data_IF_066428388579
#
_entry.id   IF_066428388579
#
_cell.length_a   1.000
_cell.length_b   1.000
_cell.length_c   1.000
_cell.angle_alpha   90.00
_cell.angle_beta   90.00
_cell.angle_gamma   90.00
#
_symmetry.space_group_name_H-M   'P 1'
#
loop_
_entity.id
_entity.type
_entity.pdbx_description
1 polymer ?
#
# COMPACT_ATOMS: atom_id res chain seq x y z
N UNK A 1 -32.30 -33.55 -57.74
CA UNK A 1 -32.80 -33.40 -55.89
C UNK A 1 -31.57 -32.98 -55.30
N UNK A 2 -31.48 -31.68 -54.70
CA UNK A 2 -30.20 -31.06 -54.52
C UNK A 2 -29.16 -31.86 -53.53
N UNK A 3 -27.95 -31.31 -53.17
CA UNK A 3 -27.33 -31.05 -52.23
C UNK A 3 -25.52 -30.09 -53.00
N UNK A 4 -25.73 -29.00 -52.84
CA UNK A 4 -24.94 -28.25 -52.57
C UNK A 4 -24.58 -27.67 -51.33
N UNK A 5 -23.33 -28.17 -50.95
CA UNK A 5 -23.26 -27.57 -49.40
C UNK A 5 -21.18 -26.97 -49.61
N UNK A 6 -20.92 -25.77 -49.65
CA UNK A 6 -20.39 -25.18 -49.04
C UNK A 6 -19.23 -25.15 -48.50
N UNK A 7 -17.60 -25.30 -49.24
CA UNK A 7 -16.78 -25.00 -48.47
C UNK A 7 -16.70 -24.36 -47.86
N UNK A 8 -16.38 -23.98 -46.33
CA UNK A 8 -15.98 -23.07 -45.81
C UNK A 8 -14.41 -22.52 -45.88
N UNK A 9 -13.81 -21.52 -46.61
CA UNK A 9 -12.47 -21.02 -46.11
C UNK A 9 -12.66 -20.48 -44.59
N UNK A 10 -11.44 -21.07 -43.89
CA UNK A 10 -10.58 -19.85 -42.24
C UNK A 10 -9.69 -19.78 -43.09
N UNK A 11 -9.38 -18.11 -42.91
CA UNK A 11 -8.46 -17.50 -42.94
C UNK A 11 -8.01 -17.43 -41.57
N UNK A 12 -7.01 -17.67 -41.77
CA UNK A 12 -6.04 -18.17 -40.11
C UNK A 12 -5.01 -16.87 -40.38
N UNK A 13 -5.43 -15.66 -39.77
CA UNK A 13 -4.65 -14.72 -39.83
C UNK A 13 -3.63 -14.67 -38.34
N UNK A 14 -2.46 -15.37 -39.07
CA UNK A 14 -1.43 -15.52 -37.83
C UNK A 14 -0.53 -14.16 -37.15
N UNK A 15 -0.94 -13.35 -36.33
CA UNK A 15 -0.09 -12.75 -35.64
C UNK A 15 1.39 -13.03 -35.21
N UNK A 16 2.23 -12.67 -35.97
CA UNK A 16 4.05 -12.83 -36.01
C UNK A 16 4.36 -11.74 -34.64
N UNK A 17 4.15 -11.92 -33.37
CA UNK A 17 5.29 -11.33 -32.42
C UNK A 17 6.67 -11.52 -32.66
N UNK A 18 6.91 -10.12 -33.35
CA UNK A 18 8.84 -10.05 -33.15
C UNK A 18 8.99 -9.86 -32.05
N UNK A 19 9.38 -10.90 -30.77
CA UNK A 19 10.35 -10.49 -29.87
C UNK A 19 11.56 -10.30 -30.08
N UNK A 20 11.65 -8.48 -30.12
CA UNK A 20 12.39 -7.93 -29.70
C UNK A 20 13.37 -7.99 -28.65
N UNK A 21 14.80 -8.81 -28.55
CA UNK A 21 14.95 -8.99 -26.87
C UNK A 21 15.68 -7.38 -26.42
N UNK A 22 15.15 -7.04 -25.38
CA UNK A 22 15.52 -6.03 -24.75
C UNK A 22 16.40 -6.74 -23.44
N UNK A 23 17.78 -6.56 -24.22
CA UNK A 23 19.02 -7.32 -22.80
C UNK A 23 18.65 -6.13 -22.00
N UNK A 24 18.03 -6.58 -20.69
CA UNK A 24 18.01 -6.02 -19.40
C UNK A 24 19.43 -5.34 -18.44
N UNK A 25 19.92 -4.63 -18.84
CA UNK A 25 21.20 -4.86 -17.42
C UNK A 25 20.42 -4.59 -16.30
N UNK A 26 20.65 -5.57 -15.63
CA UNK A 26 20.19 -5.64 -14.33
C UNK A 26 20.48 -4.96 -13.24
N UNK A 27 21.14 -3.41 -13.61
CA UNK A 27 21.57 -2.64 -12.03
C UNK A 27 20.58 -1.65 -11.53
N UNK A 28 20.84 -1.92 -10.42
CA UNK A 28 19.30 -0.75 -9.47
C UNK A 28 19.58 0.21 -10.39
N UNK A 29 18.56 1.46 -10.61
CA UNK A 29 19.42 2.77 -11.04
C UNK A 29 20.06 3.46 -9.90
N UNK A 30 20.88 4.15 -10.49
CA UNK A 30 22.18 5.00 -9.62
C UNK A 30 21.21 6.08 -8.45
N UNK A 31 21.39 6.62 -7.22
CA UNK A 31 21.49 7.95 -7.11
C UNK A 31 21.00 8.35 -7.71
N UNK A 32 20.03 9.40 -7.96
CA UNK A 32 20.12 11.13 -8.69
C UNK A 32 19.95 10.64 -10.08
N UNK A 33 19.79 9.48 -10.70
CA UNK A 33 19.11 9.04 -11.71
C UNK A 33 17.89 9.82 -11.94
N UNK A 34 17.58 9.67 -13.55
CA UNK A 34 16.21 10.33 -13.57
C UNK A 34 15.37 9.28 -14.92
N UNK A 35 14.02 9.34 -14.98
CA UNK A 35 13.52 8.58 -15.48
C UNK A 35 11.80 9.22 -16.00
N UNK A 36 11.57 9.09 -17.22
CA UNK A 36 10.52 10.07 -18.20
C UNK A 36 9.52 8.89 -18.15
N UNK A 37 8.37 9.33 -18.14
CA UNK A 37 6.96 8.47 -17.80
C UNK A 37 5.69 9.39 -18.25
N UNK A 38 5.32 9.10 -18.82
CA UNK A 38 3.97 9.52 -19.67
C UNK A 38 2.99 9.27 -18.53
N UNK A 39 2.09 10.69 -18.67
CA UNK A 39 0.90 11.04 -17.20
C UNK A 39 0.07 9.98 -17.30
N UNK A 40 -0.33 9.37 -18.14
CA UNK A 40 -1.11 8.25 -18.39
C UNK A 40 -0.71 6.98 -17.83
N UNK A 41 0.47 6.68 -18.25
CA UNK A 41 1.52 5.44 -16.99
C UNK A 41 1.50 5.34 -15.69
N UNK A 42 1.66 6.67 -15.09
CA UNK A 42 1.48 7.24 -13.55
C UNK A 42 -0.02 7.19 -13.38
N UNK A 43 -1.32 7.40 -13.81
CA UNK A 43 -2.38 7.28 -13.48
C UNK A 43 -2.68 6.18 -13.49
N UNK A 44 -1.84 5.13 -14.28
CA UNK A 44 -2.09 3.47 -14.39
C UNK A 44 -2.29 2.86 -13.19
N UNK A 45 -0.74 3.02 -12.98
CA UNK A 45 -0.16 2.59 -11.62
C UNK A 45 -0.74 3.24 -9.93
N UNK A 46 -1.11 4.30 -10.08
CA UNK A 46 -1.57 5.42 -8.94
C UNK A 46 -2.84 4.74 -8.79
N UNK A 47 -3.72 4.64 -9.78
CA UNK A 47 -5.05 4.10 -9.67
C UNK A 47 -5.33 2.36 -9.65
N UNK A 48 -4.22 1.52 -10.32
CA UNK A 48 -4.00 0.58 -9.81
C UNK A 48 -4.13 0.04 -8.24
N UNK A 49 -2.99 0.37 -7.51
CA UNK A 49 -2.36 0.54 -6.13
C UNK A 49 -3.94 1.12 -5.63
N UNK A 50 -4.33 1.99 -5.77
CA UNK A 50 -5.92 2.69 -4.90
C UNK A 50 -6.90 1.58 -5.01
N UNK A 51 -7.05 0.93 -6.15
CA UNK A 51 -8.09 0.24 -6.66
C UNK A 51 -7.99 -1.17 -5.80
N UNK A 52 -6.22 -1.39 -5.79
CA UNK A 52 -5.86 -2.59 -5.00
C UNK A 52 -5.97 -2.32 -4.01
N UNK A 53 -6.03 -1.16 -2.78
CA UNK A 53 -6.24 -1.16 -1.52
C UNK A 53 -7.77 -1.29 -1.39
N UNK A 54 -8.58 -0.55 -2.03
CA UNK A 54 -10.02 -0.55 -1.64
C UNK A 54 -10.89 -2.07 -2.29
N UNK A 55 -9.71 -2.45 -3.40
CA UNK A 55 -10.31 -4.45 -2.91
C UNK A 55 -10.01 -5.25 -2.25
N UNK A 56 -8.43 -4.95 -1.46
CA UNK A 56 -8.27 -5.53 -0.57
C UNK A 56 -8.96 -5.47 1.13
N UNK A 57 -9.06 -4.24 1.50
CA UNK A 57 -9.22 -3.86 2.81
C UNK A 57 -11.01 -4.80 2.61
N UNK A 58 -11.99 -3.60 1.61
CA UNK A 58 -13.37 -4.69 1.95
C UNK A 58 -13.64 -5.43 1.56
N UNK A 59 -12.87 -6.24 0.44
CA UNK A 59 -12.96 -7.99 0.77
C UNK A 59 -12.00 -8.90 1.74
N UNK A 60 -11.32 -8.25 2.50
CA UNK A 60 -10.49 -8.70 3.54
C UNK A 60 -11.70 -8.37 4.87
N UNK A 61 -12.55 -7.63 5.06
CA UNK A 61 -13.26 -7.87 6.27
C UNK A 61 -13.99 -8.75 7.04
N UNK A 62 -14.73 -9.44 5.91
CA UNK A 62 -15.23 -11.02 6.45
C UNK A 62 -14.43 -11.81 6.99
N UNK A 63 -13.00 -11.49 6.79
CA UNK A 63 -11.67 -11.95 7.35
C UNK A 63 -10.76 -11.89 8.61
N UNK A 64 -11.13 -10.75 9.00
CA UNK A 64 -10.78 -9.61 10.06
C UNK A 64 -10.81 -10.60 11.49
N UNK A 65 -9.59 -10.56 11.81
CA UNK A 65 -9.67 -11.54 13.44
C UNK A 65 -10.08 -12.86 13.21
N UNK A 66 -10.37 -13.55 12.30
CA UNK A 66 -10.84 -14.76 12.13
C UNK A 66 -9.76 -16.05 12.45
N UNK A 67 -9.08 -15.96 11.79
CA UNK A 67 -7.87 -16.42 12.00
C UNK A 67 -6.68 -15.98 13.23
N UNK A 68 -6.66 -16.35 14.04
CA UNK A 68 -5.71 -15.72 14.98
C UNK A 68 -4.95 -17.06 15.15
N UNK A 69 -5.06 -17.92 15.77
CA UNK A 69 -3.67 -19.59 15.97
C UNK A 69 -3.59 -20.07 15.21
N UNK A 70 -4.54 -20.37 14.18
CA UNK A 70 -3.82 -20.65 12.99
C UNK A 70 -4.45 -20.15 11.73
N UNK A 71 -3.75 -20.49 10.58
CA UNK A 71 -4.12 -20.01 9.31
C UNK A 71 -5.35 -20.42 8.91
N UNK A 72 -6.46 -19.51 7.95
CA UNK A 72 -7.42 -20.49 6.95
C UNK A 72 -6.68 -21.99 6.48
N UNK A 73 -8.11 -22.95 6.61
CA UNK A 73 -7.50 -24.16 5.97
C UNK A 73 -7.27 -23.87 4.25
N UNK A 74 -8.10 -23.06 3.75
CA UNK A 74 -8.10 -22.85 2.28
C UNK A 74 -7.97 -21.27 2.16
N UNK A 75 -7.47 -20.69 0.45
CA UNK A 75 -7.48 -19.82 0.55
C UNK A 75 -9.00 -19.33 -0.15
N UNK A 76 -9.22 -18.37 -0.01
CA UNK A 76 -10.71 -17.69 -0.01
C UNK A 76 -11.11 -17.25 -1.81
N UNK A 77 -11.85 -18.00 -2.28
CA UNK A 77 -12.63 -16.91 -3.30
C UNK A 77 -13.08 -15.18 -2.61
N UNK A 78 -12.88 -14.52 -3.71
CA UNK A 78 -13.73 -12.76 -3.35
C UNK A 78 -13.99 -12.50 -4.52
N UNK A 79 -15.08 -11.95 -4.59
CA UNK A 79 -15.91 -11.81 -5.89
C UNK A 79 -15.90 -10.05 -6.59
N UNK A 80 -15.01 -9.06 -5.73
CA UNK A 80 -14.32 -8.21 -5.61
C UNK A 80 -15.66 -7.04 -5.49
N UNK A 81 -15.99 -5.85 -5.53
CA UNK A 81 -16.80 -5.18 -5.09
C UNK A 81 -18.28 -4.79 -5.98
N UNK A 82 -18.56 -5.62 -6.32
CA UNK A 82 -19.61 -5.48 -7.22
C UNK A 82 -20.85 -4.48 -7.05
N UNK A 83 -20.82 -3.81 -5.80
CA UNK A 83 -21.58 -2.61 -5.84
C UNK A 83 -21.08 -1.35 -5.90
N UNK A 84 -20.24 -1.55 -5.98
CA UNK A 84 -18.61 -0.36 -5.69
C UNK A 84 -17.72 -0.36 -4.35
N UNK A 85 -17.00 0.77 -4.39
CA UNK A 85 -16.10 0.33 -2.58
C UNK A 85 -17.09 1.53 -2.12
N UNK A 86 -16.60 1.68 -0.86
CA UNK A 86 -17.34 2.50 0.04
C UNK A 86 -15.91 2.69 1.15
N UNK A 87 -16.13 3.72 2.09
CA UNK A 87 -15.29 3.88 3.13
C UNK A 87 -15.43 2.84 4.17
N UNK A 88 -14.00 2.96 4.47
CA UNK A 88 -13.51 1.90 5.85
C UNK A 88 -12.05 2.65 6.29
N UNK A 89 -11.36 2.48 7.44
CA UNK A 89 -10.52 2.74 8.32
C UNK A 89 -9.08 2.37 7.06
N UNK A 90 -8.92 1.44 6.39
CA UNK A 90 -8.31 1.18 5.49
C UNK A 90 -8.04 1.69 4.62
N UNK A 91 -9.02 3.66 3.92
CA UNK A 91 -8.72 3.58 3.01
C UNK A 91 -9.25 5.34 3.30
N UNK A 92 -10.20 5.31 4.32
CA UNK A 92 -11.13 6.80 4.56
C UNK A 92 -9.64 7.82 5.13
N UNK A 93 -9.24 7.13 5.89
CA UNK A 93 -8.03 8.04 6.66
C UNK A 93 -7.27 8.63 5.39
N UNK A 94 -6.11 8.02 4.44
CA UNK A 94 -5.39 8.42 3.83
C UNK A 94 -6.63 9.71 2.80
N UNK A 95 -7.97 8.83 2.20
CA UNK A 95 -8.28 9.81 1.29
C UNK A 95 -8.63 10.72 1.70
N UNK A 96 -8.78 11.07 3.33
CA UNK A 96 -9.22 12.55 3.41
C UNK A 96 -8.03 13.54 3.68
N UNK A 97 -6.45 12.86 4.03
CA UNK A 97 -5.58 13.53 4.05
C UNK A 97 -4.98 13.83 2.20
N UNK A 98 -4.98 13.06 1.02
CA UNK A 98 -5.32 13.36 -0.12
C UNK A 98 -6.00 14.43 -0.60
N UNK A 99 -7.40 14.57 0.12
CA UNK A 99 -8.35 15.43 -0.44
C UNK A 99 -7.62 16.90 -0.23
N UNK A 100 -7.69 17.31 1.29
CA UNK A 100 -7.10 17.90 1.95
C UNK A 100 -5.65 19.00 1.65
N UNK A 101 -5.10 18.05 0.90
CA UNK A 101 -3.84 17.99 0.22
C UNK A 101 -4.09 18.69 -1.04
N UNK A 102 -4.50 18.18 -1.70
CA UNK A 102 -5.19 18.73 -3.10
C UNK A 102 -6.20 20.15 -3.19
N UNK A 103 -6.97 20.07 -2.02
CA UNK A 103 -7.66 21.18 -1.84
C UNK A 103 -7.10 22.63 -1.05
N UNK A 104 -5.80 22.66 -0.60
CA UNK A 104 -5.36 22.91 0.57
C UNK A 104 -3.77 23.28 -0.07
N UNK A 105 -3.22 22.85 -1.14
CA UNK A 105 -2.30 22.83 -1.89
C UNK A 105 -1.01 22.46 -1.28
N UNK A 106 -1.09 21.56 -0.27
CA UNK A 106 -0.16 21.56 0.51
C UNK A 106 0.47 20.03 0.66
N UNK A 107 1.37 19.43 0.80
CA UNK A 107 1.94 18.21 0.67
C UNK A 107 2.12 17.57 2.10
N UNK A 108 2.35 18.34 3.07
CA UNK A 108 1.94 18.16 4.51
C UNK A 108 1.30 18.97 5.23
N UNK A 109 0.32 19.08 5.47
CA UNK A 109 -0.58 19.57 6.37
C UNK A 109 -0.10 19.80 7.69
N UNK A 110 -0.21 21.48 7.83
CA UNK A 110 0.24 21.70 9.57
C UNK A 110 -0.50 20.34 10.14
N UNK A 111 0.26 20.38 11.16
CA UNK A 111 -0.84 19.73 11.98
C UNK A 111 -2.06 20.40 13.08
N UNK A 112 -2.08 21.49 13.39
CA UNK A 112 -3.13 22.18 13.49
C UNK A 112 -4.26 22.25 12.76
N UNK A 113 -4.01 22.07 11.28
CA UNK A 113 -5.05 21.88 10.50
C UNK A 113 -5.12 20.27 10.48
N UNK A 114 -4.48 19.56 10.26
CA UNK A 114 -4.99 17.93 10.38
C UNK A 114 -6.12 17.64 11.55
N UNK A 115 -5.76 18.49 13.50
CA UNK A 115 -6.50 18.38 13.91
C UNK A 115 -7.77 19.00 14.08
N UNK A 116 -8.36 19.72 12.73
CA UNK A 116 -9.60 20.32 12.41
C UNK A 116 -10.54 19.73 11.29
N UNK A 117 -9.26 18.96 10.13
CA UNK A 117 -9.97 17.91 9.61
C UNK A 117 -10.10 16.54 10.42
N UNK A 118 -9.52 16.29 10.89
CA UNK A 118 -9.95 15.05 12.10
C UNK A 118 -10.96 15.08 12.67
N UNK A 119 -11.34 16.43 13.46
CA UNK A 119 -12.42 16.80 14.22
C UNK A 119 -13.56 16.76 13.51
N UNK A 120 -13.61 17.03 12.22
CA UNK A 120 -14.66 17.54 11.51
C UNK A 120 -14.93 16.13 10.78
N UNK A 121 -13.93 15.15 10.64
CA UNK A 121 -13.93 14.18 9.91
C UNK A 121 -13.87 12.55 10.23
N UNK A 122 -13.58 12.53 11.48
CA UNK A 122 -12.84 11.54 12.12
C UNK A 122 -13.28 10.81 13.14
N UNK A 123 -15.05 10.70 13.30
CA UNK A 123 -15.91 10.73 14.71
C UNK A 123 -16.58 9.13 14.80
N UNK A 124 -16.33 8.72 13.51
CA UNK A 124 -16.56 6.97 13.29
C UNK A 124 -15.94 6.43 12.79
N UNK A 125 -16.16 4.74 13.06
CA UNK A 125 -14.56 4.15 12.49
C UNK A 125 -13.37 4.60 11.99
N UNK A 126 -13.25 4.27 13.41
CA UNK A 126 -11.89 4.74 14.08
C UNK A 126 -11.39 4.47 15.40
N UNK A 127 -10.10 3.27 15.22
CA UNK A 127 -9.91 1.84 16.46
C UNK A 127 -8.64 2.86 16.83
N UNK A 128 -8.33 2.09 18.09
CA UNK A 128 -7.34 2.25 19.00
C UNK A 128 -6.28 3.57 18.94
N UNK A 129 -5.00 3.16 18.36
CA UNK A 129 -4.41 4.21 18.70
C UNK A 129 -4.71 6.33 17.67
N UNK A 130 -5.31 5.31 16.61
CA UNK A 130 -6.35 6.32 15.67
C UNK A 130 -7.49 6.74 16.52
N UNK A 131 -8.20 6.01 17.61
CA UNK A 131 -9.15 6.92 17.96
C UNK A 131 -8.27 6.98 19.21
N UNK A 132 -7.25 6.76 20.21
CA UNK A 132 -6.89 7.34 21.03
C UNK A 132 -6.05 8.93 20.91
N UNK A 133 -5.61 9.02 19.62
CA UNK A 133 -5.11 10.41 19.21
C UNK A 133 -6.16 11.06 18.62
N UNK A 134 -7.66 10.76 18.32
CA UNK A 134 -8.46 11.23 18.03
C UNK A 134 -9.34 12.45 19.36
N UNK A 135 -9.66 11.33 20.29
CA UNK A 135 -9.48 11.79 21.81
C UNK A 135 -8.63 13.09 22.10
N UNK A 136 -7.27 12.55 22.17
CA UNK A 136 -6.57 13.73 22.43
C UNK A 136 -6.87 15.31 22.00
N UNK A 137 -7.34 15.08 20.93
CA UNK A 137 -7.33 16.28 19.92
C UNK A 137 -8.67 17.13 20.68
N UNK A 138 -9.50 16.05 21.07
CA UNK A 138 -10.61 16.78 21.88
C UNK A 138 -10.53 17.68 23.67
N UNK A 139 -8.95 16.79 24.07
CA UNK A 139 -8.35 17.73 25.24
C UNK A 139 -7.01 18.51 24.82
N UNK A 140 -7.16 18.95 23.45
CA UNK A 140 -6.25 20.14 22.92
C UNK A 140 -4.86 20.00 22.74
N UNK A 141 -4.54 18.11 22.73
CA UNK A 141 -3.38 17.99 22.17
C UNK A 141 -2.80 18.03 20.48
N UNK A 142 -2.19 18.13 20.12
CA UNK A 142 -1.91 18.33 18.51
C UNK A 142 -0.61 17.11 18.18
N UNK A 143 -0.86 16.74 17.20
CA UNK A 143 -0.14 15.66 16.88
C UNK A 143 1.65 16.80 16.86
N UNK A 144 3.08 15.73 16.82
CA UNK A 144 2.94 14.51 17.16
C UNK A 144 2.51 14.33 18.43
N UNK A 145 2.05 14.31 19.32
CA UNK A 145 2.35 14.58 20.85
C UNK A 145 0.95 13.36 21.13
N UNK A 146 0.20 13.45 20.30
CA UNK A 146 -1.21 12.38 19.73
C UNK A 146 -0.91 11.22 20.03
N UNK A 147 0.49 11.27 19.05
CA UNK A 147 1.00 9.62 18.81
C UNK A 147 2.18 9.31 19.62
N UNK A 148 2.26 10.19 20.16
CA UNK A 148 3.67 9.87 21.58
C UNK A 148 3.35 8.89 22.58
N UNK A 149 4.07 8.08 23.10
CA UNK A 149 4.04 6.69 23.48
C UNK A 149 3.79 7.29 25.21
N UNK A 150 3.93 8.86 25.70
CA UNK A 150 3.77 9.06 26.96
C UNK A 150 1.92 9.65 27.02
N UNK A 151 1.72 9.71 25.70
CA UNK A 151 -0.18 10.50 26.04
C UNK A 151 -0.74 9.18 25.18
N UNK A 152 -0.67 8.13 24.01
CA UNK A 152 -1.36 6.96 23.75
C UNK A 152 -0.56 5.69 23.99
N UNK A 153 -1.13 4.98 24.39
CA UNK A 153 -0.92 3.17 25.12
C UNK A 153 -0.79 2.69 23.80
N UNK A 154 -1.07 3.10 22.46
CA UNK A 154 -1.55 2.11 21.63
C UNK A 154 0.13 2.14 20.52
N UNK A 155 0.52 3.63 20.60
CA UNK A 155 1.52 4.13 19.74
C UNK A 155 2.59 3.66 19.30
N UNK A 156 3.49 2.45 20.25
CA UNK A 156 4.61 1.67 20.16
C UNK A 156 4.22 0.26 19.34
N UNK A 157 3.17 0.62 19.07
CA UNK A 157 2.98 -0.86 18.21
C UNK A 157 1.70 -0.87 17.15
N UNK A 158 0.63 -0.66 17.37
CA UNK A 158 -0.28 -0.47 16.55
C UNK A 158 0.41 -0.06 14.93
N UNK A 159 -1.04 -0.80 14.28
CA UNK A 159 -0.31 -1.10 12.87
C UNK A 159 -1.06 0.53 11.95
N UNK A 160 -1.22 1.30 12.65
CA UNK A 160 -1.35 2.48 11.85
C UNK A 160 0.02 2.87 11.12
N UNK A 161 1.29 2.51 11.41
CA UNK A 161 2.29 2.49 10.67
C UNK A 161 2.00 1.77 9.36
N UNK A 162 1.52 1.05 9.03
CA UNK A 162 0.83 0.11 7.75
C UNK A 162 0.11 0.73 7.21
N UNK A 163 -1.29 0.65 7.70
CA UNK A 163 -2.56 1.13 6.67
C UNK A 163 -2.92 2.44 6.46
N UNK A 164 -2.45 2.75 7.38
CA UNK A 164 -2.76 4.80 7.17
C UNK A 164 -1.52 5.15 6.35
N UNK A 165 -0.77 4.87 4.94
CA UNK A 165 0.30 5.45 4.75
C UNK A 165 0.77 4.77 3.54
N UNK A 166 0.43 3.97 2.63
CA UNK A 166 0.12 3.18 1.63
C UNK A 166 0.32 4.39 0.37
N UNK A 167 -0.76 4.92 0.85
CA UNK A 167 -1.13 6.16 -0.52
C UNK A 167 -0.11 7.17 -0.65
N UNK A 168 0.97 7.43 0.59
CA UNK A 168 2.13 8.45 0.05
C UNK A 168 3.55 7.81 -0.73
N UNK A 169 3.03 6.47 -0.60
CA UNK A 169 3.62 5.79 -1.66
C UNK A 169 3.43 6.34 -3.23
N UNK A 170 2.22 5.74 -3.03
CA UNK A 170 1.54 5.90 -4.01
C UNK A 170 1.78 7.21 -5.35
N UNK A 171 1.70 8.31 -4.39
CA UNK A 171 1.95 9.46 -4.87
C UNK A 171 3.34 10.35 -4.93
N UNK A 172 3.94 8.99 -4.60
CA UNK A 172 5.68 9.30 -4.79
C UNK A 172 6.54 8.21 -5.46
N UNK A 173 5.94 8.12 -6.71
CA UNK A 173 6.90 6.86 -7.48
C UNK A 173 8.51 7.58 -7.94
N UNK A 174 8.41 6.03 -8.09
CA UNK A 174 10.18 6.31 -7.58
C UNK A 174 10.71 7.01 -6.78
N UNK A 175 9.99 7.41 -5.58
CA UNK A 175 11.08 8.06 -4.87
C UNK A 175 10.60 8.37 -3.24
N UNK A 176 11.10 6.97 -3.24
CA UNK A 176 11.37 6.13 -1.50
C UNK A 176 11.73 7.09 -0.78
N UNK A 177 12.37 8.27 -0.49
CA UNK A 177 12.40 8.84 0.77
C UNK A 177 11.58 10.36 0.81
N UNK A 178 10.84 10.49 -0.41
CA UNK A 178 9.99 11.27 -0.18
C UNK A 178 8.90 10.67 0.30
N UNK A 179 8.64 9.91 0.01
CA UNK A 179 7.66 8.68 0.24
C UNK A 179 7.26 8.37 1.96
N UNK A 180 8.56 8.39 2.00
CA UNK A 180 8.73 7.70 3.86
C UNK A 180 8.58 9.07 4.35
N UNK A 181 9.19 10.41 3.38
CA UNK A 181 9.00 11.68 4.52
C UNK A 181 7.70 11.55 4.59
N UNK A 182 6.46 11.92 3.93
CA UNK A 182 5.93 12.40 4.02
C UNK A 182 4.62 10.94 4.67
N UNK A 183 4.90 10.01 4.57
CA UNK A 183 4.53 8.59 5.32
C UNK A 183 4.45 8.95 7.18
N UNK A 184 5.83 8.98 7.51
CA UNK A 184 6.22 9.72 9.06
C UNK A 184 5.65 11.07 9.63
N UNK A 185 4.87 12.09 8.44
CA UNK A 185 4.48 12.79 8.84
C UNK A 185 2.59 12.50 9.20
N UNK A 186 2.41 11.80 8.40
CA UNK A 186 0.68 11.20 9.06
C UNK A 186 0.71 10.34 9.82
N UNK A 187 1.92 9.43 9.83
CA UNK A 187 2.03 8.32 10.50
C UNK A 187 2.02 8.72 12.32
N UNK A 188 2.72 10.06 12.58
CA UNK A 188 2.97 10.23 13.74
C UNK A 188 1.94 11.40 14.43
N UNK A 189 0.49 10.87 13.61
CA UNK A 189 -0.38 11.70 14.33
C UNK A 189 -1.26 11.01 15.61
N UNK A 190 -0.40 9.16 15.06
CA UNK A 190 -1.88 8.32 16.12
C UNK A 190 -0.22 7.37 16.31
N UNK A 191 0.56 7.65 15.78
CA UNK A 191 1.81 6.24 16.43
C UNK A 191 3.17 6.99 16.51
N UNK A 192 4.39 5.93 17.11
CA UNK A 192 5.73 6.62 17.76
C UNK A 192 6.39 5.19 17.31
N UNK A 193 7.75 5.37 17.52
CA UNK A 193 8.72 4.33 17.35
C UNK A 193 8.62 2.80 16.36
N UNK A 194 8.34 1.71 16.73
CA UNK A 194 8.20 0.89 15.67
C UNK A 194 7.28 1.07 14.67
N UNK A 195 5.79 1.26 15.03
CA UNK A 195 5.11 1.71 14.04
C UNK A 195 5.75 2.77 12.51
N UNK A 196 6.78 3.54 13.15
CA UNK A 196 6.93 4.56 12.21
C UNK A 196 8.67 4.07 11.55
N UNK A 197 8.71 2.95 11.74
CA UNK A 197 9.61 2.55 11.09
C UNK A 197 8.53 1.24 10.17
N UNK A 198 7.79 0.71 10.09
CA UNK A 198 6.59 0.62 9.15
C UNK A 198 5.99 1.57 7.53
N UNK A 199 6.45 2.82 8.38
CA UNK A 199 5.75 3.82 7.57
C UNK A 199 6.42 3.80 6.49
N UNK A 200 8.12 4.09 6.97
CA UNK A 200 9.15 4.26 5.96
C UNK A 200 9.07 3.55 5.09
N UNK A 201 9.06 1.79 5.94
CA UNK A 201 9.73 0.62 4.48
C UNK A 201 8.06 0.33 3.66
N UNK A 202 7.08 0.43 4.21
CA UNK A 202 5.57 0.66 3.29
C UNK A 202 5.49 1.54 2.43
N UNK A 203 5.79 3.11 2.63
CA UNK A 203 5.59 4.31 1.47
C UNK A 203 6.73 3.57 0.59
N UNK A 204 8.17 3.05 1.47
CA UNK A 204 9.47 3.07 0.28
C UNK A 204 9.06 1.85 -0.48
N UNK A 205 8.18 1.03 -0.13
CA UNK A 205 7.96 -0.41 -0.73
C UNK A 205 6.65 0.02 -2.09
N UNK A 206 5.68 0.80 -1.84
CA UNK A 206 4.72 0.97 -2.71
C UNK A 206 5.70 1.93 -3.42
N UNK A 207 6.28 3.01 -3.40
CA UNK A 207 6.89 3.63 -4.20
C UNK A 207 8.06 3.32 -5.04
N UNK A 208 8.58 1.98 -5.01
CA UNK A 208 9.44 1.37 -6.07
C UNK A 208 8.21 0.92 -7.29
N UNK A 209 7.44 0.32 -6.73
CA UNK A 209 6.45 -0.63 -7.26
C UNK A 209 6.22 0.12 -8.62
N UNK A 210 5.99 1.20 -9.45
CA UNK A 210 5.86 1.71 -10.75
C UNK A 210 6.92 0.90 -11.25
N UNK A 211 8.41 1.38 -11.11
CA UNK A 211 9.55 0.57 -12.25
C UNK A 211 9.78 -0.44 -11.51
N UNK A 212 9.03 -1.59 -11.12
CA UNK A 212 9.66 -2.71 -10.45
C UNK A 212 9.48 -3.80 -11.44
N UNK A 213 9.94 -4.20 -12.15
CA UNK A 213 9.68 -5.57 -12.97
C UNK A 213 10.09 -7.01 -12.58
N UNK A 214 11.06 -6.81 -11.75
CA UNK A 214 12.08 -7.96 -10.84
C UNK A 214 10.81 -8.88 -10.05
N UNK A 215 11.56 -9.95 -9.33
CA UNK A 215 10.45 -10.72 -7.90
C UNK A 215 10.42 -9.72 -7.14
N UNK A 216 9.39 -9.83 -6.33
CA UNK A 216 8.88 -9.18 -5.22
C UNK A 216 10.10 -8.90 -4.31
N UNK A 217 10.98 -10.29 -4.05
CA UNK A 217 11.99 -10.50 -2.64
C UNK A 217 13.17 -9.01 -2.73
N UNK A 218 13.11 -8.88 -4.56
CA UNK A 218 14.50 -7.90 -4.94
C UNK A 218 13.63 -6.42 -4.09
N UNK A 219 12.23 -6.33 -4.55
CA UNK A 219 11.81 -4.68 -3.96
C UNK A 219 11.67 -5.24 -2.02
N UNK A 220 11.52 -6.22 -1.78
CA UNK A 220 11.49 -5.97 -0.33
C UNK A 220 13.42 -6.16 -0.03
N UNK A 221 14.13 -6.29 -0.73
CA UNK A 221 15.59 -6.39 -0.20
C UNK A 221 15.95 -4.93 -0.35
N UNK A 222 15.53 -4.19 -1.26
CA UNK A 222 15.33 -2.75 -1.72
C UNK A 222 14.82 -1.75 -0.89
N UNK A 223 13.70 -2.20 0.10
CA UNK A 223 12.38 -0.84 0.68
C UNK A 223 12.94 -1.37 2.00
N UNK A 224 13.92 -2.08 2.27
CA UNK A 224 14.07 -2.31 3.53
C UNK A 224 15.15 -1.65 4.25
N UNK A 225 16.22 -1.14 2.97
CA UNK A 225 17.34 0.39 3.64
C UNK A 225 16.53 1.47 4.17
N UNK A 226 15.20 2.01 3.90
CA UNK A 226 14.42 2.96 4.11
C UNK A 226 14.81 2.97 6.25
N UNK A 227 14.57 1.64 6.24
CA UNK A 227 14.39 1.07 8.33
C UNK A 227 15.86 0.96 8.73
N UNK A 228 15.67 1.75 10.19
CA UNK A 228 16.54 0.77 11.39
C UNK A 228 16.86 -0.38 10.95
N UNK A 229 17.85 -0.86 10.83
CA UNK A 229 18.31 -1.91 10.84
C UNK A 229 18.61 -3.33 12.27
N UNK A 230 18.17 -2.77 13.14
CA UNK A 230 17.56 -2.74 14.40
C UNK A 230 16.08 -3.37 14.64
N UNK A 231 15.36 -2.55 14.19
CA UNK A 231 14.23 -2.53 13.99
C UNK A 231 13.42 -3.80 14.22
N UNK A 232 12.22 -3.91 14.53
CA UNK A 232 11.68 -4.85 14.64
C UNK A 232 11.23 -5.38 13.11
N UNK A 233 10.67 -3.67 12.56
CA UNK A 233 10.21 -4.45 10.91
C UNK A 233 11.23 -5.03 9.60
N UNK A 234 12.77 -4.57 10.31
CA UNK A 234 14.16 -5.17 9.78
C UNK A 234 13.78 -6.53 9.40
N UNK A 235 13.90 -7.30 11.42
CA UNK A 235 13.81 -8.61 10.89
C UNK A 235 12.84 -9.23 10.75
N UNK A 236 11.46 -9.05 10.95
CA UNK A 236 10.51 -9.31 10.39
C UNK A 236 10.37 -9.44 8.50
N UNK A 237 11.38 -8.40 7.48
CA UNK A 237 11.46 -8.77 6.45
C UNK A 237 12.08 -9.98 6.17
N UNK A 238 13.46 -9.67 6.67
CA UNK A 238 14.48 -11.07 6.75
C UNK A 238 13.62 -12.36 7.28
N UNK A 239 12.91 -12.67 8.27
CA UNK A 239 12.14 -13.86 8.62
C UNK A 239 11.36 -14.10 7.57
N UNK A 240 10.03 -12.98 7.23
CA UNK A 240 9.37 -13.66 5.77
C UNK A 240 10.09 -14.08 4.39
N UNK A 241 11.47 -13.59 4.45
CA UNK A 241 12.63 -13.92 3.09
C UNK A 241 12.71 -15.16 3.56
N UNK A 242 13.50 -15.73 4.85
CA UNK A 242 13.90 -16.89 5.28
C UNK A 242 12.52 -18.32 4.92
N UNK A 243 11.91 -17.63 5.14
CA UNK A 243 10.42 -18.90 5.96
C UNK A 243 9.90 -19.11 4.23
N UNK A 244 10.18 -18.09 3.49
CA UNK A 244 9.55 -18.31 2.17
C UNK A 244 10.59 -19.45 1.50
N UNK A 245 11.88 -18.99 1.28
CA UNK A 245 12.84 -19.90 1.11
C UNK A 245 12.70 -21.15 1.70
N UNK A 246 13.18 -21.30 2.73
CA UNK A 246 12.65 -22.79 3.49
C UNK A 246 11.31 -23.59 2.92
N UNK A 247 10.38 -22.57 2.90
CA UNK A 247 9.14 -23.51 2.70
C UNK A 247 8.03 -22.81 1.72
N UNK A 248 8.76 -23.12 0.40
CA UNK A 248 8.17 -22.12 -0.62
C UNK A 248 6.83 -22.58 -1.32
N UNK A 249 6.33 -24.06 -0.81
CA UNK A 249 5.14 -24.43 -0.92
C UNK A 249 4.02 -24.42 0.49
N UNK A 250 4.21 -24.24 1.43
CA UNK A 250 4.03 -24.38 2.82
C UNK A 250 3.44 -23.45 3.44
N UNK A 251 2.88 -21.88 2.82
CA UNK A 251 2.83 -21.11 3.52
C UNK A 251 1.97 -21.11 5.24
N UNK A 252 1.86 -22.06 5.30
CA UNK A 252 1.31 -22.50 6.34
C UNK A 252 1.89 -23.22 7.47
N UNK A 253 2.83 -23.90 7.30
CA UNK A 253 4.63 -23.82 8.27
C UNK A 253 4.75 -22.31 8.68
N UNK A 254 4.92 -21.53 7.52
CA UNK A 254 5.90 -20.08 7.20
C UNK A 254 5.20 -19.51 8.40
N UNK A 255 3.36 -19.41 8.06
CA UNK A 255 2.97 -18.69 8.74
C UNK A 255 2.86 -19.02 10.50
N UNK A 256 2.89 -20.49 10.76
CA UNK A 256 2.94 -20.70 12.40
C UNK A 256 4.22 -20.41 12.77
N UNK A 257 5.37 -20.29 11.98
CA UNK A 257 6.07 -20.06 12.91
C UNK A 257 6.62 -18.08 13.08
N UNK A 258 5.89 -17.67 12.35
CA UNK A 258 5.22 -16.23 12.65
C UNK A 258 4.76 -16.01 13.96
N UNK A 259 3.54 -16.55 13.78
CA UNK A 259 2.66 -17.23 15.02
C UNK A 259 3.36 -17.08 16.35
N UNK A 260 4.28 -17.86 16.21
CA UNK A 260 5.00 -18.28 17.52
C UNK A 260 6.67 -17.35 17.61
N UNK A 261 7.11 -17.02 16.91
CA UNK A 261 8.13 -16.37 17.44
C UNK A 261 7.54 -14.54 17.51
N UNK A 262 6.88 -14.20 17.08
CA UNK A 262 6.47 -12.68 16.99
C UNK A 262 5.06 -12.72 18.26
N UNK A 263 3.88 -13.07 18.31
CA UNK A 263 2.67 -13.41 18.52
C UNK A 263 3.18 -13.99 19.97
N UNK A 264 3.69 -15.53 20.06
CA UNK A 264 4.00 -16.55 21.67
C UNK A 264 4.84 -16.41 22.41
N UNK A 265 6.32 -15.66 21.83
CA UNK A 265 7.79 -15.29 22.15
C UNK A 265 7.82 -13.92 22.44
N UNK A 266 7.34 -13.54 21.39
CA UNK A 266 7.88 -11.75 21.30
C UNK A 266 6.49 -11.21 22.13
N UNK A 267 5.60 -11.79 22.09
CA UNK A 267 4.06 -10.98 23.01
C UNK A 267 3.73 -9.65 22.13
N UNK A 268 3.79 -9.34 20.55
CA UNK A 268 3.54 -8.78 19.77
C UNK A 268 1.87 -9.00 19.85
N UNK A 269 1.10 -8.44 19.81
CA UNK A 269 -0.17 -8.21 19.44
C UNK A 269 -0.72 -8.32 18.22
N UNK A 270 -2.20 -8.79 17.86
CA UNK A 270 -2.27 -8.95 16.09
C UNK A 270 -2.81 -7.72 15.79
N UNK A 271 -3.00 -7.10 16.17
CA UNK A 271 -2.86 -5.79 15.92
C UNK A 271 -1.59 -4.51 15.90
N UNK A 272 -0.54 -5.14 15.85
CA UNK A 272 0.45 -4.93 16.17
C UNK A 272 1.27 -4.62 14.51
N UNK A 273 2.29 -4.00 14.22
CA UNK A 273 2.72 -3.63 13.24
C UNK A 273 3.60 -4.79 12.70
N UNK A 274 4.25 -5.23 13.43
CA UNK A 274 5.45 -6.34 13.11
C UNK A 274 4.55 -7.73 13.09
N UNK A 275 3.77 -8.14 13.75
CA UNK A 275 2.95 -8.96 13.77
C UNK A 275 2.11 -9.13 12.41
N UNK A 276 1.22 -8.03 11.77
CA UNK A 276 0.75 -8.16 10.31
C UNK A 276 1.46 -7.64 9.39
N UNK A 277 2.30 -7.12 9.22
CA UNK A 277 3.63 -7.52 8.54
C UNK A 277 4.21 -8.13 8.17
N UNK A 278 4.52 -8.97 8.57
CA UNK A 278 4.58 -10.26 8.65
C UNK A 278 4.09 -10.95 7.42
N UNK A 279 2.42 -10.60 7.72
CA UNK A 279 1.77 -11.54 7.12
C UNK A 279 1.44 -11.26 5.52
N UNK A 280 1.46 -9.68 5.39
CA UNK A 280 1.81 -9.05 4.33
C UNK A 280 2.59 -9.67 3.70
N UNK A 281 4.01 -9.54 4.02
CA UNK A 281 5.34 -10.09 3.65
C UNK A 281 5.38 -11.36 2.89
N UNK A 282 4.50 -12.70 3.67
CA UNK A 282 4.03 -14.03 3.32
C UNK A 282 3.34 -13.57 2.46
N UNK A 283 2.20 -12.95 2.05
CA UNK A 283 1.53 -12.62 0.83
C UNK A 283 1.73 -12.54 -0.09
N UNK A 284 2.32 -11.52 -0.26
CA UNK A 284 3.50 -10.74 -1.25
C UNK A 284 4.21 -12.45 -2.11
N UNK A 285 5.10 -12.41 -1.50
CA UNK A 285 5.91 -13.80 -1.54
C UNK A 285 5.33 -15.00 -1.98
N UNK A 286 4.32 -15.45 -1.33
CA UNK A 286 3.56 -16.75 -2.09
C UNK A 286 2.70 -16.15 -3.62
N UNK A 287 1.90 -15.13 -3.29
CA UNK A 287 1.42 -15.00 -4.38
C UNK A 287 1.68 -14.59 -5.36
N UNK A 288 3.13 -14.35 -5.77
CA UNK A 288 4.41 -13.97 -6.68
C UNK A 288 4.19 -12.99 -7.48
N UNK A 289 3.16 -12.02 -7.01
CA UNK A 289 3.10 -11.10 -7.88
C UNK A 289 1.74 -11.02 -8.97
N UNK A 290 1.05 -12.28 -8.71
CA UNK A 290 -0.48 -12.47 -9.00
C UNK A 290 -1.40 -11.69 -7.78
N UNK A 291 -1.99 -10.82 -8.67
CA UNK A 291 -2.64 -9.73 -7.20
C UNK A 291 -4.49 -10.06 -6.74
N UNK A 292 -4.54 -11.45 -7.68
CA UNK A 292 -6.10 -12.29 -7.04
C UNK A 292 -5.21 -13.22 -5.97
N UNK A 293 -4.14 -13.83 -6.24
CA UNK A 293 -3.68 -14.76 -5.31
C UNK A 293 -2.89 -14.05 -4.37
N UNK A 294 -1.99 -12.99 -4.29
CA UNK A 294 -1.67 -12.55 -3.23
C UNK A 294 -2.52 -12.03 -2.33
N UNK A 295 -3.68 -11.70 -2.61
CA UNK A 295 -5.17 -10.98 -1.67
C UNK A 295 -5.82 -11.97 -1.11
N UNK A 296 -5.77 -13.51 -2.02
CA UNK A 296 -6.12 -14.55 -1.71
C UNK A 296 -5.27 -15.15 0.04
N UNK A 297 -3.64 -14.61 -0.07
CA UNK A 297 -3.53 -15.29 0.90
C UNK A 297 -3.19 -14.19 1.79
N UNK A 298 -3.38 -12.70 1.84
CA UNK A 298 -3.46 -11.58 2.65
C UNK A 298 -4.66 -12.01 3.31
N UNK A 299 -5.87 -13.01 3.05
CA UNK A 299 -6.72 -12.74 4.36
C UNK A 299 -6.74 -14.52 4.84
N UNK A 300 -6.08 -15.29 4.04
CA UNK A 300 -5.95 -16.80 4.28
C UNK A 300 -5.02 -16.82 5.77
N UNK A 301 -4.09 -15.55 5.60
CA UNK A 301 -3.05 -15.98 6.98
C UNK A 301 -3.37 -15.50 8.42
N UNK A 302 -4.48 -14.64 8.32
CA UNK A 302 -5.39 -14.31 9.64
C UNK A 302 -4.95 -12.45 9.98
N UNK A 303 -5.26 -12.70 11.40
CA UNK A 303 -5.05 -11.25 11.75
C UNK A 303 -5.90 -10.31 11.49
N UNK A 304 -4.80 -9.09 11.27
CA UNK A 304 -6.21 -7.91 11.02
C UNK A 304 -6.59 -8.21 9.20
N UNK A 305 -6.97 -8.70 8.70
CA UNK A 305 -6.80 -9.21 7.35
C UNK A 305 -7.23 -8.16 5.99
N UNK A 306 -8.11 -7.63 6.71
CA UNK A 306 -8.32 -5.76 5.38
C UNK A 306 -7.15 -5.62 5.85
N UNK A 307 -6.78 -4.83 6.36
CA UNK A 307 -5.29 -3.95 6.36
C UNK A 307 -4.67 -4.87 5.70
N UNK A 308 -4.11 -5.96 5.71
CA UNK A 308 -2.99 -6.74 5.22
C UNK A 308 -3.37 -6.74 3.88
N UNK A 309 -4.72 -6.83 3.23
CA UNK A 309 -5.21 -7.72 1.99
C UNK A 309 -4.86 -6.09 1.33
N UNK A 310 -5.73 -4.89 2.05
CA UNK A 310 -5.20 -3.12 1.38
C UNK A 310 -4.23 -3.28 1.20
N UNK A 311 -3.13 -3.23 1.96
CA UNK A 311 -1.58 -3.03 1.54
C UNK A 311 -0.80 -3.92 0.60
N UNK A 312 -1.38 -5.26 1.04
CA UNK A 312 -0.71 -6.28 -0.09
C UNK A 312 -1.43 -5.78 -1.30
N UNK A 313 -2.86 -5.68 -1.75
CA UNK A 313 -3.41 -4.75 -2.51
C UNK A 313 -2.63 -3.59 -3.49
N UNK A 314 -2.59 -2.95 -2.55
CA UNK A 314 -1.82 -1.43 -3.09
C UNK A 314 -0.47 -1.27 -3.74
N UNK A 315 0.25 -2.43 -3.00
CA UNK A 315 1.70 -2.86 -3.79
C UNK A 315 1.49 -3.59 -4.79
N UNK A 316 0.82 -4.72 -5.28
CA UNK A 316 0.81 -5.57 -6.09
C UNK A 316 -0.12 -4.71 -7.46
N UNK A 317 -1.42 -3.66 -6.71
CA UNK A 317 -1.87 -2.71 -8.09
C UNK A 317 -1.08 -1.98 -8.02
N UNK A 318 -0.28 -0.97 -7.41
CA UNK A 318 0.76 -0.31 -8.43
C UNK A 318 1.75 -1.21 -9.17
N UNK A 319 2.32 -2.20 -8.48
CA UNK A 319 3.33 -2.70 -10.15
C UNK A 319 2.33 -3.39 -11.10
N UNK A 320 0.94 -3.66 -11.01
CA UNK A 320 0.75 -4.01 -12.24
C UNK A 320 -0.10 -3.13 -13.20
N UNK A 321 -0.74 -1.78 -12.30
CA UNK A 321 -1.78 -0.61 -12.75
C UNK A 321 -3.20 -1.59 -12.99
N UNK A 322 -4.28 -0.18 -13.19
CA UNK A 322 -5.71 -0.54 -12.91
C UNK A 322 -5.99 -1.57 -14.72
N UNK A 323 -5.35 -0.93 -15.36
CA UNK A 323 -5.63 -1.64 -16.90
C UNK A 323 -5.27 -2.88 -16.44
N UNK A 324 -4.38 -4.04 -15.48
CA UNK A 324 -4.38 -5.08 -15.61
C UNK A 324 -5.13 -5.94 -14.65
N UNK A 325 -5.67 -5.61 -13.90
CA UNK A 325 -6.29 -5.63 -12.48
C UNK A 325 -8.09 -5.65 -13.37
N UNK A 326 -8.25 -4.24 -14.02
CA UNK A 326 -9.72 -4.41 -14.45
C UNK A 326 -9.98 -5.80 -15.44
N UNK A 327 -8.62 -5.87 -16.72
CA UNK A 327 -8.64 -7.39 -17.59
C UNK A 327 -8.69 -8.49 -17.03
N UNK A 328 -8.96 -8.74 -15.31
CA UNK A 328 -8.95 -10.47 -15.23
C UNK A 328 -10.24 -10.37 -15.40
N UNK A 329 -11.01 -11.94 -15.38
CA UNK A 329 -11.83 -12.44 -15.68
C UNK A 329 -12.81 -12.54 -14.35
N UNK A 330 -12.83 -12.40 -13.44
CA UNK A 330 -13.12 -12.01 -12.39
C UNK A 330 -13.89 -10.94 -11.98
N UNK A 331 -13.10 -9.31 -12.11
CA UNK A 331 -12.96 -8.16 -12.03
C UNK A 331 -14.29 -7.50 -12.36
N UNK A 332 -15.06 -6.98 -11.03
CA UNK A 332 -16.50 -6.60 -11.10
C UNK A 332 -16.41 -5.59 -9.79
N UNK A 333 -16.09 -4.23 -10.65
CA UNK A 333 -16.01 -3.08 -9.58
C UNK A 333 -16.94 -2.37 -10.41
N UNK A 334 -17.98 -1.40 -10.49
CA UNK A 334 -18.27 0.15 -10.52
C UNK A 334 -17.43 0.68 -10.22
N UNK A 335 -17.04 2.06 -10.96
CA UNK A 335 -15.81 2.93 -10.77
C UNK A 335 -17.02 4.18 -9.87
N UNK A 336 -17.13 3.92 -8.65
CA UNK A 336 -18.60 3.64 -7.28
C UNK A 336 -17.50 4.14 -6.07
N UNK A 337 -17.69 5.10 -5.48
CA UNK A 337 -17.34 5.11 -3.87
C UNK A 337 -18.66 5.55 -2.83
N UNK A 338 -18.78 5.09 -2.12
CA UNK A 338 -19.95 5.45 -0.93
C UNK A 338 -18.77 6.48 0.05
N UNK A 339 -19.05 7.42 0.60
CA UNK A 339 -18.39 8.03 2.02
C UNK A 339 -19.69 7.80 3.08
N UNK A 340 -19.36 7.15 3.89
CA UNK A 340 -20.30 6.99 5.24
C UNK A 340 -19.71 7.64 6.09
N UNK A 341 -18.39 7.71 6.59
CA UNK A 341 -17.61 8.11 7.81
C UNK A 341 -16.95 9.28 7.45
N UNK A 342 -16.74 10.15 6.76
CA UNK A 342 -16.21 11.36 6.36
C UNK A 342 -16.62 12.95 5.90
N UNK A 343 -17.40 13.60 6.78
CA UNK A 343 -18.84 14.21 6.64
C UNK A 343 -17.98 15.46 5.78
N UNK A 344 -17.45 15.78 5.64
CA UNK A 344 -16.46 17.27 5.35
C UNK A 344 -15.88 16.94 3.14
N UNK A 345 -16.27 15.86 3.39
CA UNK A 345 -15.61 14.91 1.86
C UNK A 345 -16.82 14.65 1.21
N UNK A 346 -17.42 14.70 -0.39
CA UNK A 346 -18.18 14.12 -1.00
C UNK A 346 -18.51 12.83 -0.53
N UNK A 347 -20.25 12.96 -0.10
CA UNK A 347 -21.28 11.52 0.36
C UNK A 347 -21.26 10.72 -0.88
N UNK A 348 -21.03 10.88 -2.60
CA UNK A 348 -20.08 10.00 -3.01
C UNK A 348 -19.44 10.35 -4.31
N UNK A 349 -18.46 9.73 -4.83
CA UNK A 349 -17.66 10.25 -6.04
C UNK A 349 -17.33 9.17 -6.70
N UNK A 350 -16.66 8.99 -7.50
CA UNK A 350 -16.07 7.66 -9.00
C UNK A 350 -14.61 7.47 -8.11
N UNK A 351 -14.44 6.06 -8.43
CA UNK A 351 -13.54 6.13 -7.97
C UNK A 351 -11.85 6.31 -8.86
N UNK A 352 -12.37 6.76 -9.80
CA UNK A 352 -11.12 7.78 -11.04
C UNK A 352 -11.11 9.06 -10.89
N UNK A 353 -11.80 9.67 -10.01
CA UNK A 353 -11.95 10.90 -9.36
C UNK A 353 -11.19 11.15 -8.42
N UNK A 354 -10.60 9.84 -7.71
CA UNK A 354 -10.01 9.70 -6.16
C UNK A 354 -8.44 9.68 -7.24
N UNK A 355 -8.13 8.94 -7.76
CA UNK A 355 -7.57 8.55 -8.91
C UNK A 355 -6.84 9.96 -9.14
N UNK A 356 -7.59 10.55 -9.90
CA UNK A 356 -7.28 12.04 -10.40
C UNK A 356 -6.52 12.77 -9.33
N UNK A 357 -7.16 12.98 -8.26
CA UNK A 357 -6.61 13.81 -6.72
C UNK A 357 -5.23 13.10 -6.56
N UNK A 358 -5.13 11.54 -6.54
CA UNK A 358 -4.06 11.36 -6.06
C UNK A 358 -3.05 11.97 -7.41
N UNK A 359 -3.22 11.87 -8.50
CA UNK A 359 -2.43 11.92 -9.45
C UNK A 359 -1.82 13.54 -9.44
N UNK A 360 -2.50 14.39 -9.61
CA UNK A 360 -2.39 15.80 -9.17
C UNK A 360 -1.50 15.80 -7.79
N UNK A 361 -1.57 15.50 -6.65
CA UNK A 361 -1.07 15.35 -5.90
C UNK A 361 0.69 14.60 -6.15
N UNK A 362 0.77 13.62 -6.74
CA UNK A 362 1.67 13.64 -7.09
C UNK A 362 2.43 14.32 -7.79
N UNK A 363 1.70 15.00 -9.10
CA UNK A 363 2.56 15.78 -9.40
C UNK A 363 3.16 17.52 -8.85
N UNK A 364 2.49 17.57 -7.59
CA UNK A 364 3.14 18.50 -6.98
C UNK A 364 4.38 18.10 -5.99
N UNK A 365 4.54 16.35 -5.33
CA UNK A 365 5.65 15.51 -4.86
C UNK A 365 6.80 15.99 -6.00
N UNK A 366 6.45 14.94 -7.10
CA UNK A 366 7.60 15.03 -8.26
C UNK A 366 8.13 16.50 -8.48
N UNK A 367 7.24 17.30 -8.76
CA UNK A 367 7.83 18.86 -8.91
C UNK A 367 8.50 19.26 -7.67
N UNK A 368 7.91 19.25 -6.20
CA UNK A 368 8.72 19.32 -4.79
C UNK A 368 10.29 18.81 -4.74
N UNK A 369 10.73 17.32 -5.31
CA UNK A 369 11.56 16.68 -5.30
C UNK A 369 12.98 16.78 -6.49
N UNK A 370 12.07 18.22 -7.15
CA UNK A 370 13.04 18.30 -8.63
C UNK A 370 13.08 17.32 -9.80
N UNK A 371 12.06 16.62 -9.40
CA UNK A 371 10.99 16.62 -10.97
C UNK A 371 10.76 17.64 -12.23
N UNK A 372 10.63 17.27 -13.00
CA UNK A 372 9.39 18.26 -13.67
C UNK A 372 8.29 17.66 -15.11
N UNK A 373 7.02 18.66 -15.74
CA UNK A 373 6.74 18.45 -16.60
C UNK A 373 7.71 18.08 -17.97
N UNK A 374 7.05 17.27 -18.80
CA UNK A 374 7.85 17.19 -19.94
C UNK A 374 6.76 16.26 -21.55
N UNK A 375 7.20 16.46 -22.22
CA UNK A 375 6.35 16.08 -23.45
C UNK A 375 7.09 14.60 -23.89
N UNK A 376 6.42 13.51 -24.08
CA UNK A 376 6.95 11.80 -24.43
C UNK A 376 6.20 11.80 -25.47
N UNK A 377 6.61 11.61 -26.77
CA UNK A 377 6.24 11.07 -28.03
C UNK A 377 4.68 12.32 -28.04
N UNK A 378 4.30 13.25 -27.98
CA UNK A 378 3.41 14.17 -27.88
C UNK A 378 2.56 14.54 -26.77
N UNK A 379 2.82 13.11 -26.10
CA UNK A 379 1.86 13.40 -24.44
C UNK A 379 2.59 13.80 -23.17
N UNK A 380 1.68 14.62 -22.85
CA UNK A 380 2.24 14.72 -20.98
C UNK A 380 2.73 14.03 -20.39
N UNK A 381 3.35 14.34 -19.81
CA UNK A 381 5.00 13.02 -19.10
C UNK A 381 5.76 14.14 -17.60
N UNK A 382 6.37 13.17 -16.72
CA UNK A 382 7.04 13.98 -16.07
C UNK A 382 8.64 13.18 -16.05
N UNK A 383 9.38 13.44 -16.01
CA UNK A 383 10.94 13.39 -15.76
C UNK A 383 11.05 13.37 -14.39
N UNK A 384 10.94 12.03 -13.46
CA UNK A 384 11.21 11.96 -12.25
C UNK A 384 12.60 11.63 -12.23
N UNK A 385 13.08 12.43 -10.58
CA UNK A 385 14.33 12.10 -10.15
C UNK A 385 14.19 11.12 -9.10
N UNK A 386 15.11 9.81 -9.38
CA UNK A 386 14.32 8.37 -8.50
C UNK A 386 15.61 8.64 -7.43
N UNK A 387 15.18 8.27 -5.82
CA UNK A 387 16.00 7.75 -5.16
C UNK A 387 16.03 6.55 -4.26
N UNK A 388 16.91 6.34 -3.28
CA UNK A 388 17.36 5.03 -2.90
C UNK A 388 16.60 4.97 -1.59
N UNK A 389 15.99 4.13 -1.31
CA UNK A 389 15.84 4.24 -0.10
C UNK A 389 16.60 4.10 1.74
N UNK A 390 16.60 5.52 2.20
CA UNK A 390 17.75 5.40 3.39
C UNK A 390 16.86 5.78 4.92
N UNK A 391 16.95 5.15 6.00
CA UNK A 391 17.03 5.46 7.29
C UNK A 391 16.23 6.80 7.59
N UNK A 392 15.45 7.66 7.62
CA UNK A 392 14.95 8.83 7.58
C UNK A 392 14.95 9.80 9.12
N UNK A 393 14.49 8.15 9.55
CA UNK A 393 13.98 8.21 11.40
C UNK A 393 14.76 6.99 11.96
N UNK A 394 15.61 6.80 12.55
CA UNK A 394 16.31 5.65 13.58
C UNK A 394 15.44 5.41 14.97
N UNK A 395 15.10 4.54 15.40
CA UNK A 395 14.89 3.58 16.41
C UNK A 395 15.66 4.77 17.69
N UNK A 396 15.28 5.94 18.41
CA UNK A 396 16.68 5.88 19.49
C UNK A 396 16.67 5.04 20.50
N UNK A 397 18.01 5.00 20.47
CA UNK A 397 18.97 3.53 21.54
C UNK A 397 18.20 4.61 22.50
N UNK A 398 17.34 3.36 23.09
CA UNK A 398 16.97 3.41 24.39
C UNK A 398 18.29 3.80 25.51
N UNK A 399 18.24 4.55 26.61
CA UNK A 399 18.82 5.13 27.41
C UNK A 399 18.97 3.49 28.02
N UNK A 400 20.00 2.82 27.91
CA UNK A 400 20.10 2.09 29.08
C UNK A 400 20.35 2.84 30.43
N UNK A 401 19.38 2.59 31.29
CA UNK A 401 19.05 2.93 32.80
C UNK A 401 18.79 1.73 33.27
#
# INVERSE_FOLDING_TARGET
MNRLAKTSVALAVGFLIAARGFSAENSPPSSGSTREVTREFLLDRIYGGWVGMLIGGLEGLPHEFKYKEQPRATLPDFTFLAQGARSDDDNDFEWAHLWFMDKDGALKLPYPRIVEIWKANMNQGIWVANKRARELMDQGVVPPETGSTAKNPHASYNLSGQFCTESYGLIAPGMPQAAAELGLHYARIAVSEEPLQAAQFWTALVSLMPFHDGPLEAALAQAVQAVDPKSAMAEVVADARWLHREHPNDWKTARQFIHDKWVVRKKWNMNSTPSNGALVLLALLYGGGDFYKTLQYAMALGYDADCNAATAGAIVGARIGFQRIAAMPQFKMPDRYVNKTRPSLPAECKVSEQAAVLLRVCERVILAHGGERVEIGGQPGFRIRLQEPRVLESLRKGTAE
#
